data_IF_573239329803
#
_entry.id   IF_573239329803
#
_cell.length_a   1.000
_cell.length_b   1.000
_cell.length_c   1.000
_cell.angle_alpha   90.00
_cell.angle_beta   90.00
_cell.angle_gamma   90.00
#
_symmetry.space_group_name_H-M   'P 1'
#
loop_
_entity.id
_entity.type
_entity.pdbx_description
1 polymer ?
#
# COMPACT_ATOMS: atom_id res chain seq x y z
N UNK A 1 1.54 37.42 -60.75
CA UNK A 1 2.41 36.50 -59.48
C UNK A 1 1.55 36.13 -58.12
N UNK A 2 0.98 35.14 -58.27
CA UNK A 2 0.28 35.23 -57.42
C UNK A 2 0.76 34.09 -55.82
N UNK A 3 0.99 34.76 -55.05
CA UNK A 3 1.60 33.88 -53.50
C UNK A 3 0.26 33.93 -52.59
N UNK A 4 -0.18 32.66 -52.40
CA UNK A 4 -1.30 32.19 -51.27
C UNK A 4 -1.09 32.31 -50.15
N UNK A 5 -1.79 32.90 -49.03
CA UNK A 5 -1.82 32.94 -47.55
C UNK A 5 -1.82 31.20 -46.82
N UNK A 6 -1.21 31.76 -46.06
CA UNK A 6 -0.88 30.14 -45.04
C UNK A 6 -1.05 30.40 -43.52
N UNK A 7 -1.74 31.03 -43.23
CA UNK A 7 -2.39 31.06 -41.91
C UNK A 7 -1.92 29.66 -40.94
N UNK A 8 -1.03 29.57 -39.95
CA UNK A 8 -0.77 28.15 -39.20
C UNK A 8 -2.07 28.52 -38.31
N UNK A 9 -2.81 28.12 -38.04
CA UNK A 9 -3.86 27.74 -36.71
C UNK A 9 -3.08 26.64 -35.87
N UNK A 10 -2.94 26.77 -34.36
CA UNK A 10 -2.11 26.23 -33.43
C UNK A 10 -3.70 25.28 -33.12
N UNK A 11 -3.22 24.01 -33.41
CA UNK A 11 -4.03 22.76 -32.96
C UNK A 11 -4.56 22.93 -31.66
N UNK A 12 -5.88 22.54 -31.94
CA UNK A 12 -6.67 21.16 -30.53
C UNK A 12 -6.23 21.12 -29.52
N UNK A 13 -6.74 21.72 -28.21
CA UNK A 13 -6.33 21.12 -26.84
C UNK A 13 -7.45 20.36 -26.95
N UNK A 14 -7.24 19.44 -26.93
CA UNK A 14 -8.19 18.12 -26.72
C UNK A 14 -8.84 18.17 -25.24
N UNK A 15 -9.45 19.19 -25.20
CA UNK A 15 -10.35 19.37 -23.73
C UNK A 15 -11.20 17.79 -22.98
N UNK A 16 -9.89 17.30 -22.29
CA UNK A 16 -10.75 15.88 -21.85
C UNK A 16 -11.70 16.17 -21.15
N UNK A 17 -12.63 15.88 -20.99
CA UNK A 17 -13.83 16.57 -20.79
C UNK A 17 -14.03 15.74 -19.15
N UNK A 18 -13.90 16.93 -18.22
CA UNK A 18 -14.02 16.76 -16.80
C UNK A 18 -15.13 15.80 -16.63
N UNK A 19 -14.84 14.58 -16.79
CA UNK A 19 -16.09 13.62 -16.00
C UNK A 19 -16.14 14.12 -14.71
N UNK A 20 -17.88 14.01 -14.37
CA UNK A 20 -17.80 14.28 -13.14
C UNK A 20 -17.76 13.22 -12.14
N UNK A 21 -16.82 13.11 -11.05
CA UNK A 21 -16.58 12.44 -10.31
C UNK A 21 -18.05 12.24 -9.38
N UNK A 22 -18.71 10.89 -9.42
CA UNK A 22 -19.57 10.99 -8.07
C UNK A 22 -19.42 11.30 -6.67
N UNK A 23 -20.25 11.83 -6.57
CA UNK A 23 -19.99 12.78 -5.38
C UNK A 23 -19.57 11.87 -3.82
N UNK A 24 -20.18 11.22 -3.61
CA UNK A 24 -19.44 9.89 -2.66
C UNK A 24 -18.08 9.72 -2.76
N UNK A 25 -17.98 9.77 -3.98
CA UNK A 25 -16.43 9.03 -4.32
C UNK A 25 -15.82 10.63 -3.85
N UNK A 26 -15.99 11.68 -4.71
CA UNK A 26 -15.12 13.02 -4.08
C UNK A 26 -15.18 13.20 -2.95
N UNK A 27 -16.23 13.05 -2.17
CA UNK A 27 -16.51 12.82 -0.71
C UNK A 27 -15.62 12.07 -0.08
N UNK A 28 -15.53 11.16 -0.06
CA UNK A 28 -14.41 9.65 0.07
C UNK A 28 -13.17 10.22 0.18
N UNK A 29 -12.67 11.00 -0.88
CA UNK A 29 -11.57 10.97 -1.19
C UNK A 29 -11.14 12.91 -0.99
N UNK A 30 -12.25 13.00 -0.30
CA UNK A 30 -11.78 14.36 -0.09
C UNK A 30 -10.55 15.08 0.81
N UNK A 31 -10.83 14.30 2.29
CA UNK A 31 -9.53 14.09 3.11
C UNK A 31 -8.03 13.79 2.74
N UNK A 32 -8.41 13.31 1.46
CA UNK A 32 -6.45 12.97 0.55
C UNK A 32 -6.41 14.20 -0.23
N UNK A 33 -7.05 14.54 -1.01
CA UNK A 33 -7.30 15.60 -1.81
C UNK A 33 -6.66 17.07 -0.79
N UNK A 34 -7.45 17.20 0.24
CA UNK A 34 -7.44 18.11 1.26
C UNK A 34 -5.49 17.59 2.37
N UNK A 35 -5.28 16.50 2.66
CA UNK A 35 -4.01 16.11 2.91
C UNK A 35 -3.04 15.84 2.20
N UNK A 36 -2.94 15.96 0.62
CA UNK A 36 -2.16 16.72 -0.06
C UNK A 36 -2.02 18.33 -0.30
N UNK A 37 -2.40 18.92 1.02
CA UNK A 37 -2.53 20.25 0.29
C UNK A 37 -3.43 21.05 -0.82
N UNK A 38 -4.64 20.39 -1.49
CA UNK A 38 -5.54 20.65 -2.79
C UNK A 38 -4.09 20.39 -4.25
N UNK A 39 -3.18 19.67 -4.08
CA UNK A 39 -2.00 19.22 -5.04
C UNK A 39 -2.72 17.61 -5.92
N UNK A 40 -3.18 17.43 -5.14
CA UNK A 40 -3.75 15.38 -5.35
C UNK A 40 -4.73 16.47 -6.69
N UNK A 41 -4.82 15.35 -7.86
CA UNK A 41 -5.92 15.55 -8.81
C UNK A 41 -6.49 14.02 -9.11
N UNK A 42 -7.11 13.87 -9.48
CA UNK A 42 -7.95 12.17 -10.06
C UNK A 42 -8.10 12.20 -11.42
N UNK A 43 -7.33 11.48 -11.95
CA UNK A 43 -6.81 11.39 -13.45
C UNK A 43 -7.26 9.82 -13.72
N UNK A 44 -8.15 9.13 -13.52
CA UNK A 44 -8.67 7.87 -13.99
C UNK A 44 -9.15 7.14 -12.81
N UNK A 45 -10.36 6.34 -12.62
CA UNK A 45 -11.22 5.30 -11.62
C UNK A 45 -12.12 4.52 -12.82
N UNK A 46 -12.45 3.23 -12.07
CA UNK A 46 -13.24 2.71 -11.95
C UNK A 46 -13.75 1.84 -10.96
N UNK A 47 -15.45 1.56 -10.87
CA UNK A 47 -16.28 1.59 -9.67
C UNK A 47 -16.71 0.34 -9.99
N UNK A 48 -17.10 -0.55 -9.05
CA UNK A 48 -18.27 -1.70 -8.65
C UNK A 48 -19.46 -1.36 -9.41
N UNK A 49 -20.19 -2.24 -10.12
CA UNK A 49 -22.09 -2.03 -10.49
C UNK A 49 -22.02 -0.72 -11.36
N UNK A 50 -21.01 -0.80 -12.06
CA UNK A 50 -21.65 0.11 -13.31
C UNK A 50 -21.37 1.53 -12.90
N UNK A 51 -20.87 2.26 -11.87
CA UNK A 51 -21.21 3.14 -11.00
C UNK A 51 -20.43 4.24 -11.58
N UNK A 52 -19.39 4.23 -12.80
CA UNK A 52 -18.82 5.38 -13.29
C UNK A 52 -17.60 4.69 -13.60
N UNK A 53 -16.77 4.66 -14.66
CA UNK A 53 -15.23 5.00 -15.09
C UNK A 53 -14.96 6.22 -15.96
N UNK A 54 -13.30 6.29 -15.63
CA UNK A 54 -12.71 7.46 -16.30
C UNK A 54 -11.17 7.02 -16.48
N UNK A 55 -11.02 6.99 -18.34
CA UNK A 55 -9.84 6.01 -18.33
C UNK A 55 -8.82 6.57 -17.77
N UNK A 56 -7.53 5.23 -17.27
CA UNK A 56 -6.76 5.90 -16.73
C UNK A 56 -5.54 6.62 -17.71
N UNK A 57 -4.13 7.34 -17.27
CA UNK A 57 -3.46 8.33 -17.84
C UNK A 57 -2.84 7.18 -18.96
N UNK A 58 -2.61 7.97 -20.72
CA UNK A 58 -1.31 6.93 -20.70
C UNK A 58 -0.27 6.91 -20.47
N UNK A 59 0.41 5.86 -20.09
CA UNK A 59 2.13 5.66 -19.12
C UNK A 59 1.94 5.38 -18.04
N UNK A 60 1.14 5.76 -17.35
CA UNK A 60 1.48 5.43 -15.68
C UNK A 60 1.34 4.20 -15.37
N UNK A 61 2.33 4.10 -14.40
CA UNK A 61 3.40 3.30 -13.73
C UNK A 61 3.08 1.69 -13.80
N UNK A 62 1.18 1.81 -13.81
CA UNK A 62 0.59 0.79 -13.11
C UNK A 62 0.62 -0.36 -14.98
N UNK A 63 0.53 0.08 -15.89
CA UNK A 63 -0.06 0.17 -17.27
C UNK A 63 -1.49 -0.14 -17.34
N UNK A 64 -2.07 0.07 -16.62
CA UNK A 64 -3.78 0.71 -16.67
C UNK A 64 -4.42 1.28 -17.74
N UNK A 65 -5.49 1.26 -17.93
CA UNK A 65 -6.20 1.54 -19.49
C UNK A 65 -7.27 1.88 -19.18
N UNK A 66 -8.35 1.27 -19.96
CA UNK A 66 -10.12 1.63 -20.02
C UNK A 66 -10.39 0.44 -19.20
N UNK A 67 -10.07 -0.18 -17.97
CA UNK A 67 -10.73 -1.21 -17.16
C UNK A 67 -12.37 -1.36 -17.41
N UNK A 68 -12.66 -2.21 -17.28
CA UNK A 68 -14.34 -2.84 -17.11
C UNK A 68 -14.62 -3.07 -16.04
N UNK A 69 -14.24 -2.92 -15.59
CA UNK A 69 -14.64 -2.88 -13.77
C UNK A 69 -13.38 -3.16 -12.99
N UNK A 70 -12.91 -2.92 -11.64
CA UNK A 70 -12.30 -2.92 -10.04
C UNK A 70 -11.83 -4.03 -9.97
N UNK A 71 -11.91 -5.40 -10.11
CA UNK A 71 -11.63 -6.89 -9.87
C UNK A 71 -10.91 -7.22 -11.12
N UNK A 72 -11.14 -6.89 -12.27
CA UNK A 72 -10.41 -6.93 -13.48
C UNK A 72 -9.01 -6.14 -13.87
N UNK A 73 -9.07 -4.65 -13.18
CA UNK A 73 -8.27 -4.06 -13.00
C UNK A 73 -7.18 -4.66 -11.60
N UNK A 74 -7.69 -4.72 -10.54
CA UNK A 74 -7.07 -5.67 -9.39
C UNK A 74 -5.88 -7.05 -9.95
N UNK A 75 -7.07 -7.65 -10.42
CA UNK A 75 -6.60 -9.25 -10.53
C UNK A 75 -5.20 -8.63 -12.11
N UNK A 76 -4.88 -7.71 -12.75
CA UNK A 76 -4.28 -7.28 -13.97
C UNK A 76 -2.89 -6.82 -13.00
N UNK A 77 -3.10 -6.01 -11.70
CA UNK A 77 -2.23 -5.40 -11.08
C UNK A 77 -1.59 -6.98 -10.62
N UNK A 78 -2.27 -7.55 -9.29
CA UNK A 78 -1.46 -8.54 -8.48
C UNK A 78 -1.81 -9.92 -9.01
N UNK A 79 -1.87 -10.05 -10.37
CA UNK A 79 -2.00 -11.20 -11.45
C UNK A 79 -0.27 -11.89 -11.06
N UNK A 80 -0.76 -12.97 -10.86
CA UNK A 80 1.28 -13.63 -10.61
C UNK A 80 1.95 -13.81 -8.90
N UNK A 81 0.78 -12.30 -8.24
CA UNK A 81 1.73 -12.63 -6.73
C UNK A 81 0.18 -13.29 -6.02
N UNK A 82 -0.34 -14.09 -6.42
CA UNK A 82 -1.41 -15.12 -5.61
C UNK A 82 -0.73 -16.44 -5.54
N UNK A 83 0.41 -16.69 -7.10
CA UNK A 83 1.31 -17.43 -6.64
C UNK A 83 1.91 -18.09 -5.43
N UNK A 84 2.39 -16.70 -4.75
CA UNK A 84 3.42 -17.07 -3.56
C UNK A 84 2.21 -16.30 -2.55
N UNK A 85 1.59 -15.20 -2.38
CA UNK A 85 0.57 -14.96 -1.41
C UNK A 85 -1.15 -14.98 -2.00
N UNK A 86 -1.26 -16.16 -1.78
CA UNK A 86 -2.98 -16.20 -2.12
C UNK A 86 -4.15 -16.05 -1.27
N UNK A 87 -3.70 -15.66 -0.02
CA UNK A 87 -4.67 -15.00 0.74
C UNK A 87 -4.41 -13.80 0.91
N UNK A 88 -3.26 -13.00 1.01
CA UNK A 88 -3.57 -11.69 0.86
C UNK A 88 -3.74 -11.11 -0.40
N UNK A 89 -3.61 -11.65 -1.80
CA UNK A 89 -4.61 -11.17 -2.73
C UNK A 89 -6.05 -11.62 -2.69
N UNK A 90 -6.59 -12.45 -2.25
CA UNK A 90 -7.73 -12.70 -1.85
C UNK A 90 -8.40 -11.75 -0.95
N UNK A 91 -7.61 -11.45 0.02
CA UNK A 91 -8.49 -10.96 1.43
C UNK A 91 -8.63 -9.75 0.71
N UNK A 92 -7.28 -8.88 -0.11
CA UNK A 92 -7.69 -7.72 -0.47
C UNK A 92 -8.56 -7.10 -1.84
N UNK A 93 -9.18 -8.37 -2.36
CA UNK A 93 -9.46 -8.49 -3.57
C UNK A 93 -11.14 -8.24 -3.34
N UNK A 94 -11.83 -9.32 -2.03
CA UNK A 94 -12.80 -9.28 -1.87
C UNK A 94 -13.93 -8.21 -1.60
N UNK A 95 -13.72 -6.93 -0.90
CA UNK A 95 -14.58 -5.81 -0.60
C UNK A 95 -13.82 -4.83 -1.65
N UNK A 96 -13.73 -4.67 -2.54
CA UNK A 96 -12.72 -3.78 -3.20
C UNK A 96 -14.48 -3.59 -4.00
N UNK A 97 -14.60 -2.17 -3.68
CA UNK A 97 -15.55 -1.61 -4.61
C UNK A 97 -14.83 -0.71 -5.82
N UNK A 98 -13.72 -0.19 -5.48
CA UNK A 98 -13.00 0.81 -6.85
C UNK A 98 -11.51 0.59 -6.40
N UNK A 99 -11.10 1.19 -7.95
CA UNK A 99 -9.60 1.79 -7.93
C UNK A 99 -9.70 2.77 -8.60
N UNK A 100 -9.27 4.16 -7.61
CA UNK A 100 -8.82 5.20 -8.68
C UNK A 100 -7.68 5.63 -8.38
N UNK A 101 -7.24 6.24 -9.35
CA UNK A 101 -5.34 7.14 -9.97
C UNK A 101 -5.81 8.71 -9.16
N UNK A 102 -4.66 8.80 -8.41
CA UNK A 102 -4.35 9.96 -7.77
C UNK A 102 -3.04 10.49 -8.33
N UNK A 103 -3.11 12.02 -9.15
CA UNK A 103 -1.52 12.25 -9.54
C UNK A 103 -1.36 13.93 -8.67
N UNK A 104 -0.22 13.37 -7.80
CA UNK A 104 -0.20 14.11 -6.98
C UNK A 104 1.25 14.82 -7.13
N UNK A 105 1.29 16.05 -7.20
CA UNK A 105 2.26 16.71 -8.34
C UNK A 105 2.76 15.93 -9.08
N UNK A 106 4.15 15.66 -9.04
CA UNK A 106 4.76 14.82 -10.25
C UNK A 106 4.90 13.13 -10.35
N UNK A 107 3.79 12.65 -9.15
CA UNK A 107 4.10 11.62 -9.25
C UNK A 107 2.70 10.65 -9.22
N UNK A 108 2.20 9.82 -8.88
CA UNK A 108 1.08 9.18 -9.07
C UNK A 108 0.52 8.09 -7.90
N UNK A 109 -0.62 7.92 -7.37
CA UNK A 109 -1.03 7.36 -6.28
C UNK A 109 -2.44 6.09 -6.99
N UNK A 110 -2.35 4.89 -6.37
CA UNK A 110 -3.39 4.47 -6.35
C UNK A 110 -4.19 3.92 -5.45
N UNK A 111 -5.32 4.13 -5.29
CA UNK A 111 -5.98 4.14 -4.40
C UNK A 111 -7.38 3.05 -4.39
N UNK A 112 -6.57 1.79 -3.63
CA UNK A 112 -7.75 0.96 -3.01
C UNK A 112 -9.05 1.14 -2.47
N UNK A 113 -10.23 1.45 -3.20
CA UNK A 113 -11.52 1.49 -2.18
C UNK A 113 -12.55 0.39 -1.58
N UNK A 114 -12.44 0.66 -0.48
CA UNK A 114 -13.21 -0.61 0.50
C UNK A 114 -14.45 -0.57 0.72
N UNK A 115 -15.69 -1.24 0.28
CA UNK A 115 -17.12 -0.68 1.05
C UNK A 115 -16.56 -1.40 2.71
N UNK A 116 -17.06 -0.17 3.47
CA UNK A 116 -17.44 -0.54 4.89
C UNK A 116 -18.10 -1.25 4.97
N UNK A 117 -17.93 -2.62 5.91
CA UNK A 117 -19.27 -3.10 6.33
C UNK A 117 -20.06 -2.14 7.45
N UNK A 118 -21.51 -1.95 7.07
CA UNK A 118 -21.94 -1.70 7.63
C UNK A 118 -22.80 -2.82 8.48
N UNK A 119 -22.31 -2.60 9.64
CA UNK A 119 -22.58 -2.98 10.95
C UNK A 119 -24.07 -2.81 11.49
N UNK A 120 -24.98 -2.37 10.47
CA UNK A 120 -26.94 -2.62 10.76
C UNK A 120 -27.49 -3.43 9.76
N UNK A 121 -27.05 -3.26 8.21
CA UNK A 121 -27.13 -3.80 7.50
C UNK A 121 -26.94 -5.57 7.44
N UNK A 122 -27.88 -6.88 7.09
CA UNK A 122 -27.53 -7.96 6.65
C UNK A 122 -26.55 -8.23 5.37
N UNK A 123 -25.12 -9.16 6.40
CA UNK A 123 -24.96 -9.70 5.35
C UNK A 123 -25.57 -10.18 3.88
N UNK A 124 -25.04 -9.50 2.52
CA UNK A 124 -25.79 -10.08 1.31
C UNK A 124 -26.26 -8.97 0.77
N UNK A 125 -25.88 -7.67 0.49
CA UNK A 125 -26.82 -7.07 -0.45
C UNK A 125 -25.48 -6.55 -1.50
N UNK A 126 -25.76 -6.65 -2.42
CA UNK A 126 -24.01 -5.94 -3.34
C UNK A 126 -23.58 -4.97 -3.08
N UNK A 127 -22.04 -5.62 -3.05
CA UNK A 127 -20.59 -4.85 -2.47
C UNK A 127 -20.89 -2.82 -2.82
N UNK A 128 -21.82 -2.37 -4.06
CA UNK A 128 -21.87 -1.26 -4.13
C UNK A 128 -22.67 -0.06 -2.99
N UNK A 129 -23.69 -0.43 -2.20
CA UNK A 129 -25.01 0.10 -1.59
C UNK A 129 -24.67 0.44 -0.42
N UNK A 130 -23.23 -0.11 0.11
CA UNK A 130 -22.47 -0.19 1.65
C UNK A 130 -22.20 1.48 1.27
N UNK A 131 -21.42 1.96 -0.05
CA UNK A 131 -20.63 3.17 -0.20
C UNK A 131 -21.58 4.63 0.62
N UNK A 132 -22.62 5.07 0.25
CA UNK A 132 -23.50 5.70 0.84
C UNK A 132 -23.38 6.40 2.16
N UNK A 133 -23.01 5.48 2.93
CA UNK A 133 -23.51 5.69 4.87
C UNK A 133 -22.60 5.80 5.86
N UNK A 134 -21.19 5.42 5.19
CA UNK A 134 -19.87 5.29 5.80
C UNK A 134 -18.33 5.63 5.25
N UNK A 135 -17.62 6.28 4.73
CA UNK A 135 -16.57 6.88 3.99
C UNK A 135 -15.79 5.08 3.63
N UNK A 136 -15.70 5.45 2.44
CA UNK A 136 -14.63 3.97 2.17
C UNK A 136 -13.55 3.88 3.02
N UNK A 137 -12.56 2.63 3.24
CA UNK A 137 -11.73 2.44 3.88
C UNK A 137 -10.80 2.94 2.33
N UNK A 138 -9.84 3.29 2.39
CA UNK A 138 -8.78 3.71 1.72
C UNK A 138 -7.26 3.38 1.90
N UNK A 139 -6.97 2.45 0.52
CA UNK A 139 -5.86 1.82 0.76
C UNK A 139 -4.70 2.61 -0.46
N UNK A 140 -3.70 2.84 -0.66
CA UNK A 140 -2.82 3.82 -1.45
C UNK A 140 -1.28 3.09 -1.86
N UNK A 141 -1.98 2.68 -2.48
CA UNK A 141 -0.35 2.01 -3.27
C UNK A 141 0.80 3.11 -4.41
N UNK A 142 1.85 3.35 -3.64
CA UNK A 142 2.97 4.00 -4.53
C UNK A 142 3.42 3.01 -5.49
N UNK A 143 3.74 4.12 -6.45
CA UNK A 143 4.20 3.30 -7.54
C UNK A 143 5.23 2.03 -7.61
N UNK A 144 5.40 1.22 -8.20
CA UNK A 144 5.91 -0.28 -8.24
C UNK A 144 7.66 0.29 -7.98
N UNK A 145 8.32 -0.44 -7.37
CA UNK A 145 9.96 -0.33 -7.32
C UNK A 145 10.44 -1.57 -8.04
N UNK A 146 11.40 -0.88 -9.14
CA UNK A 146 11.82 -2.25 -9.84
C UNK A 146 13.40 -2.61 -9.14
N UNK A 147 13.56 -3.28 -8.63
CA UNK A 147 15.12 -3.82 -8.07
C UNK A 147 15.48 -4.73 -9.49
N UNK A 148 16.35 -4.16 -9.76
CA UNK A 148 18.08 -5.56 -10.35
C UNK A 148 17.76 -6.44 -9.38
N UNK A 149 17.53 -7.17 -10.43
CA UNK A 149 17.59 -8.80 -9.26
C UNK A 149 19.11 -8.69 -8.28
N UNK A 150 19.87 -8.15 -9.19
CA UNK A 150 21.75 -7.96 -8.93
C UNK A 150 21.68 -6.66 -7.76
N UNK A 151 20.66 -6.01 -7.22
CA UNK A 151 20.79 -5.06 -6.39
C UNK A 151 21.30 -5.34 -5.04
N UNK A 152 22.16 -5.87 -4.53
CA UNK A 152 22.27 -5.81 -2.55
C UNK A 152 22.00 -4.57 -2.28
N UNK A 153 21.06 -4.91 -1.25
CA UNK A 153 20.82 -3.58 -0.55
C UNK A 153 21.58 -3.58 0.35
N UNK A 154 21.85 -1.83 0.74
CA UNK A 154 22.86 -1.46 1.47
C UNK A 154 23.46 -1.78 3.07
N UNK A 155 22.38 -2.17 3.54
CA UNK A 155 21.69 -2.52 4.97
C UNK A 155 21.77 -3.99 4.97
N UNK A 156 21.42 -5.26 3.85
CA UNK A 156 21.47 -6.19 3.93
C UNK A 156 22.50 -7.11 3.58
N UNK A 157 23.20 -6.25 2.63
CA UNK A 157 24.29 -6.89 1.80
C UNK A 157 24.22 -8.16 0.78
N UNK A 158 22.94 -8.39 0.78
CA UNK A 158 22.17 -9.16 -0.48
C UNK A 158 21.01 -8.86 -1.31
N UNK A 159 21.14 -9.59 -2.40
CA UNK A 159 19.71 -9.37 -2.70
C UNK A 159 18.84 -9.36 -2.13
N UNK A 160 17.67 -8.50 -2.39
CA UNK A 160 16.61 -8.72 -2.02
C UNK A 160 15.67 -10.06 -2.47
N UNK A 161 15.01 -10.67 -1.14
CA UNK A 161 14.48 -12.24 -1.76
C UNK A 161 13.06 -12.28 -2.67
N UNK A 162 12.95 -13.12 -3.39
CA UNK A 162 11.54 -12.92 -4.51
C UNK A 162 10.30 -12.29 -3.93
N UNK A 163 10.03 -13.31 -2.81
CA UNK A 163 9.03 -13.02 -1.78
C UNK A 163 8.56 -11.69 -1.23
N UNK A 164 9.70 -10.31 -1.12
CA UNK A 164 9.90 -9.34 -1.03
C UNK A 164 9.53 -8.69 -2.35
N UNK A 165 10.27 -9.24 -3.55
CA UNK A 165 10.36 -8.26 -4.52
C UNK A 165 9.42 -8.66 -5.33
N UNK A 166 8.11 -9.73 -5.60
CA UNK A 166 6.79 -9.95 -6.16
C UNK A 166 5.95 -8.62 -5.65
N UNK A 167 5.79 -8.51 -4.23
CA UNK A 167 4.77 -7.11 -3.51
C UNK A 167 5.39 -5.71 -4.21
N UNK A 168 6.34 -5.91 -4.23
CA UNK A 168 7.01 -4.48 -4.54
C UNK A 168 7.19 -4.15 -5.80
N UNK A 169 7.09 -5.23 -6.88
CA UNK A 169 6.56 -5.27 -8.08
C UNK A 169 5.61 -4.41 -8.48
N UNK A 170 4.40 -4.61 -7.58
CA UNK A 170 3.05 -4.11 -7.92
C UNK A 170 2.96 -2.42 -6.94
N UNK A 171 3.39 -2.44 -6.03
CA UNK A 171 3.92 -1.19 -4.95
C UNK A 171 4.97 -1.23 -4.37
N UNK A 172 5.76 -0.29 -4.00
CA UNK A 172 7.07 -0.07 -3.51
C UNK A 172 6.49 0.19 -2.48
N UNK A 173 5.12 1.07 -1.87
CA UNK A 173 4.91 1.34 -0.73
C UNK A 173 3.22 1.23 -0.57
N UNK A 174 2.80 0.65 0.53
CA UNK A 174 0.92 0.68 0.77
C UNK A 174 0.87 1.47 2.17
N UNK A 175 -0.26 2.51 1.66
CA UNK A 175 -0.42 3.07 3.47
C UNK A 175 -2.03 3.41 3.17
N UNK A 176 -2.13 3.10 4.49
CA UNK A 176 -3.66 3.11 5.48
C UNK A 176 -3.60 4.15 5.97
N UNK A 177 -5.09 4.36 6.68
CA UNK A 177 -5.69 5.13 8.31
C UNK A 177 -5.01 4.21 9.46
N UNK A 178 -4.70 3.08 8.82
CA UNK A 178 -4.42 1.70 10.04
C UNK A 178 -2.59 1.74 10.08
N UNK A 179 -2.21 1.73 8.97
CA UNK A 179 -0.73 1.33 9.16
C UNK A 179 -0.30 1.71 7.64
N UNK A 180 1.06 1.40 7.39
CA UNK A 180 1.95 1.70 6.48
C UNK A 180 2.82 0.41 6.16
N UNK A 181 3.02 -0.28 4.83
CA UNK A 181 4.10 -0.86 4.62
C UNK A 181 4.80 -0.51 3.29
N UNK A 182 6.24 -0.60 3.55
CA UNK A 182 7.15 -0.17 2.83
C UNK A 182 7.67 -1.31 2.10
N UNK A 183 7.63 -1.66 1.33
CA UNK A 183 8.86 -2.50 0.39
C UNK A 183 9.51 -2.07 -0.85
N UNK A 184 9.83 -0.74 -0.79
CA UNK A 184 10.88 0.02 -1.38
C UNK A 184 12.38 0.96 -0.54
N UNK A 185 12.32 0.57 0.57
CA UNK A 185 12.57 1.41 1.56
C UNK A 185 14.08 0.08 2.20
N UNK A 186 14.44 -0.35 1.54
CA UNK A 186 15.44 -1.14 2.09
C UNK A 186 17.09 -0.26 1.87
N UNK A 187 17.41 0.46 1.54
CA UNK A 187 18.41 1.31 1.66
C UNK A 187 19.09 1.65 2.86
N UNK A 188 17.84 1.81 4.02
CA UNK A 188 18.31 2.01 5.48
C UNK A 188 18.13 1.40 6.15
N UNK A 189 18.95 1.45 7.03
CA UNK A 189 18.60 0.35 8.83
C UNK A 189 18.00 1.06 9.27
N UNK A 190 17.20 0.66 10.36
CA UNK A 190 16.31 1.74 11.61
C UNK A 190 17.92 2.28 12.60
N UNK A 191 18.70 2.29 12.35
CA UNK A 191 19.78 2.99 12.97
C UNK A 191 19.77 3.97 12.02
N UNK A 192 19.79 4.10 10.74
CA UNK A 192 19.75 5.38 9.87
C UNK A 192 18.80 6.10 10.08
N UNK A 193 17.33 5.93 10.26
CA UNK A 193 16.29 6.29 10.34
C UNK A 193 16.73 7.00 11.54
N UNK A 194 16.35 6.72 12.77
CA UNK A 194 17.17 7.04 14.16
C UNK A 194 18.38 8.20 14.32
N UNK A 195 19.44 8.19 13.45
CA UNK A 195 20.27 8.82 13.47
C UNK A 195 19.37 10.33 12.25
N UNK A 196 18.59 10.11 11.95
CA UNK A 196 18.28 10.82 11.16
C UNK A 196 17.19 11.90 12.05
N UNK A 197 16.64 11.00 12.54
CA UNK A 197 15.29 11.87 13.47
C UNK A 197 16.14 12.38 14.87
N UNK A 198 17.25 12.06 15.41
CA UNK A 198 17.91 12.65 16.33
C UNK A 198 18.68 14.08 15.70
N UNK A 199 19.03 14.21 14.50
CA UNK A 199 19.52 15.43 14.28
C UNK A 199 18.43 16.66 13.54
N UNK A 200 17.27 16.02 13.54
CA UNK A 200 15.84 17.16 13.16
C UNK A 200 15.69 17.54 14.50
N UNK A 201 15.49 16.32 15.34
CA UNK A 201 15.01 17.35 16.39
C UNK A 201 15.37 17.94 17.64
N UNK A 202 16.66 18.39 17.28
CA UNK A 202 17.91 19.07 18.29
C UNK A 202 18.35 19.01 19.96
N UNK A 203 16.99 17.99 20.29
CA UNK A 203 17.13 17.74 21.82
C UNK A 203 17.94 16.14 22.03
N UNK A 204 18.98 16.20 22.53
CA UNK A 204 19.89 14.98 23.04
C UNK A 204 19.78 14.46 23.49
N UNK A 205 18.30 13.80 23.43
CA UNK A 205 17.54 13.19 24.96
C UNK A 205 17.67 11.56 24.67
N UNK A 206 17.96 10.83 23.39
CA UNK A 206 18.48 8.96 23.45
C UNK A 206 20.24 9.21 22.84
N UNK A 207 20.47 9.23 24.00
CA UNK A 207 22.09 8.14 23.68
C UNK A 207 22.05 6.44 23.11
N UNK A 208 21.57 6.87 21.63
CA UNK A 208 22.06 5.38 21.24
C UNK A 208 22.96 4.52 21.66
N UNK A 209 23.07 3.18 23.09
CA UNK A 209 24.22 3.55 23.85
C UNK A 209 24.55 1.99 22.48
N UNK A 210 26.11 1.54 22.30
CA UNK A 210 26.80 0.86 21.32
C UNK A 210 26.03 -0.48 21.40
N UNK A 211 25.35 -0.87 22.21
CA UNK A 211 24.23 -2.09 22.30
C UNK A 211 23.29 -1.87 21.42
N UNK A 212 22.42 -1.32 21.68
CA UNK A 212 21.67 -0.85 20.73
C UNK A 212 21.69 -0.33 19.55
N UNK A 213 23.23 -0.10 19.11
CA UNK A 213 23.56 0.52 17.69
C UNK A 213 23.48 -0.86 17.20
N UNK A 214 24.21 -1.93 16.85
CA UNK A 214 24.46 -3.00 16.70
C UNK A 214 22.91 -4.15 16.36
N UNK A 215 22.31 -3.37 17.56
CA UNK A 215 20.76 -3.97 17.04
C UNK A 215 20.27 -3.45 16.05
N UNK A 216 20.20 -2.06 15.89
CA UNK A 216 19.01 -1.35 15.07
C UNK A 216 20.02 -1.43 13.37
N UNK A 217 21.17 -1.40 13.36
CA UNK A 217 21.95 -2.11 12.41
C UNK A 217 21.33 -3.21 11.50
N UNK A 218 20.79 -3.84 11.94
CA UNK A 218 20.35 -5.01 11.88
C UNK A 218 18.88 -4.94 11.42
N UNK A 219 18.01 -4.04 11.41
CA UNK A 219 16.50 -3.70 11.08
C UNK A 219 16.42 -3.36 10.48
N UNK A 220 15.57 -3.43 9.43
CA UNK A 220 15.02 -2.78 8.30
C UNK A 220 13.14 -2.47 8.68
N UNK A 221 13.33 -0.67 8.96
CA UNK A 221 11.69 -0.77 8.68
C UNK A 221 10.99 -1.18 7.37
N UNK A 222 9.77 -2.02 7.47
CA UNK A 222 8.99 -2.31 6.47
C UNK A 222 7.34 -1.76 6.95
N UNK A 223 7.36 -0.84 7.82
CA UNK A 223 5.89 -0.68 8.24
C UNK A 223 5.62 0.04 9.29
N UNK A 224 4.89 1.05 9.60
CA UNK A 224 4.09 1.76 10.73
C UNK A 224 2.91 1.43 10.99
N UNK A 225 2.61 1.55 12.34
CA UNK A 225 1.40 0.89 12.88
C UNK A 225 0.86 2.24 13.78
N UNK A 226 -0.41 2.47 13.38
CA UNK A 226 -1.28 3.99 14.16
C UNK A 226 -0.99 3.76 15.59
N UNK A 227 -0.66 3.01 16.35
CA UNK A 227 -0.78 2.41 17.77
C UNK A 227 1.28 2.89 18.08
N UNK A 228 1.97 3.36 16.96
CA UNK A 228 3.54 3.27 17.39
C UNK A 228 4.05 2.09 17.45
N UNK A 229 3.54 1.20 16.92
CA UNK A 229 4.94 0.07 16.87
C UNK A 229 4.91 -0.10 14.86
N UNK A 230 6.36 -0.52 15.12
CA UNK A 230 6.85 -0.63 13.85
C UNK A 230 7.44 -2.07 13.49
N UNK A 231 7.18 -2.57 12.02
CA UNK A 231 7.11 -3.54 11.47
C UNK A 231 8.44 -3.62 11.19
N UNK A 232 9.62 -4.76 11.69
CA UNK A 232 10.82 -4.79 10.96
C UNK A 232 11.58 -6.05 10.60
N UNK A 233 12.16 -5.96 9.59
CA UNK A 233 12.83 -7.01 9.15
C UNK A 233 13.75 -7.57 10.23
N UNK A 234 14.65 -8.24 10.44
CA UNK A 234 16.14 -9.17 11.08
C UNK A 234 16.34 -9.38 10.05
N UNK A 235 17.60 -8.79 9.99
CA UNK A 235 18.58 -9.47 8.54
C UNK A 235 19.44 -10.09 8.90
N UNK A 236 19.60 -10.52 10.07
CA UNK A 236 20.10 -11.79 10.45
C UNK A 236 19.53 -12.89 11.17
N UNK A 237 18.42 -12.98 10.98
CA UNK A 237 17.46 -14.17 11.21
C UNK A 237 16.57 -14.33 9.95
N UNK A 238 17.39 -15.43 9.23
CA UNK A 238 16.63 -15.77 7.57
C UNK A 238 15.31 -17.68 8.05
N UNK A 239 14.64 -17.49 7.61
CA UNK A 239 13.61 -18.51 7.61
C UNK A 239 14.40 -19.02 6.72
N UNK A 240 13.59 -20.89 6.43
CA UNK A 240 14.07 -22.11 5.71
C UNK A 240 14.19 -21.76 4.17
N UNK A 241 13.18 -20.77 3.81
CA UNK A 241 12.33 -20.09 2.37
C UNK A 241 13.53 -19.33 2.00
N UNK A 242 14.81 -18.77 2.57
CA UNK A 242 15.30 -17.58 2.25
C UNK A 242 14.91 -15.83 2.76
N UNK A 243 13.94 -15.70 3.28
CA UNK A 243 12.97 -14.87 3.83
C UNK A 243 13.98 -14.13 5.24
N UNK A 244 13.80 -13.03 5.52
CA UNK A 244 13.95 -12.64 6.49
C UNK A 244 12.85 -12.51 7.67
N UNK A 245 13.25 -12.69 8.94
CA UNK A 245 11.76 -13.09 9.93
C UNK A 245 11.48 -11.45 9.94
N UNK A 246 10.07 -11.45 10.40
CA UNK A 246 9.31 -9.97 10.92
C UNK A 246 8.84 -10.14 12.13
N UNK A 247 9.19 -8.95 12.84
CA UNK A 247 8.94 -9.15 14.26
C UNK A 247 8.20 -7.37 14.39
N UNK A 248 8.41 -6.93 15.66
CA UNK A 248 7.65 -5.52 15.72
C UNK A 248 8.33 -5.07 17.03
N UNK A 249 8.97 -3.70 16.88
CA UNK A 249 9.48 -2.90 17.40
C UNK A 249 8.66 -1.70 17.94
N UNK A 250 9.09 -1.75 19.18
CA UNK A 250 8.60 -0.28 20.02
C UNK A 250 9.64 0.02 21.09
N UNK A 251 8.93 0.70 21.93
CA UNK A 251 9.89 1.38 22.69
C UNK A 251 10.33 0.32 24.15
N UNK A 252 9.77 -0.82 24.43
CA UNK A 252 10.38 -1.82 25.11
C UNK A 252 11.33 -2.53 24.69
N UNK A 253 11.53 -2.50 22.67
CA UNK A 253 12.57 -2.91 21.70
C UNK A 253 11.73 -4.17 21.24
N UNK A 254 12.49 -5.33 20.60
CA UNK A 254 12.02 -6.12 19.52
C UNK A 254 10.73 -7.28 20.48
N UNK A 255 9.56 -7.12 20.02
CA UNK A 255 8.28 -7.53 20.61
C UNK A 255 7.59 -8.40 19.59
N UNK A 256 6.82 -9.66 20.00
CA UNK A 256 6.32 -10.05 19.25
C UNK A 256 6.53 -11.76 18.89
N UNK A 257 5.77 -12.34 18.08
CA UNK A 257 5.93 -13.64 17.34
C UNK A 257 6.88 -13.19 16.58
N UNK A 258 8.44 -13.79 16.16
CA UNK A 258 8.86 -13.56 14.80
C UNK A 258 8.08 -14.47 13.97
N UNK A 259 8.31 -14.22 13.30
CA UNK A 259 7.75 -14.85 11.99
C UNK A 259 8.04 -14.78 10.03
N UNK A 260 8.18 -15.66 9.35
CA UNK A 260 9.11 -15.39 7.90
C UNK A 260 8.09 -14.49 7.40
N UNK A 261 8.75 -13.80 6.51
CA UNK A 261 8.46 -12.87 5.74
C UNK A 261 6.85 -12.96 4.86
N UNK A 262 7.14 -14.60 4.35
CA UNK A 262 5.98 -14.85 3.28
C UNK A 262 4.97 -15.03 4.08
N UNK A 263 4.90 -15.41 5.49
CA UNK A 263 3.51 -16.04 6.11
C UNK A 263 3.10 -14.68 6.95
N UNK A 264 3.84 -13.77 7.13
CA UNK A 264 3.87 -12.75 7.70
C UNK A 264 2.30 -11.72 6.27
N UNK A 265 3.26 -11.38 5.07
CA UNK A 265 2.67 -10.60 4.27
C UNK A 265 1.46 -11.15 3.68
N UNK A 266 1.31 -12.72 3.65
CA UNK A 266 0.07 -13.26 3.25
C UNK A 266 -1.21 -13.44 4.51
N UNK A 267 -0.96 -13.17 5.38
CA UNK A 267 -1.83 -13.55 6.96
C UNK A 267 -1.54 -11.84 7.38
N UNK A 268 -0.96 -11.35 8.12
CA UNK A 268 -0.85 -9.97 8.85
C UNK A 268 -1.02 -8.74 7.11
N UNK A 269 -0.44 -8.43 6.43
CA UNK A 269 -0.55 -7.16 5.70
C UNK A 269 -1.45 -6.87 5.35
N UNK A 270 -2.93 -7.76 5.27
CA UNK A 270 -4.09 -6.62 5.05
C UNK A 270 -4.74 -6.50 6.42
N UNK A 271 -4.31 -7.31 7.87
CA UNK A 271 -4.99 -6.50 8.77
C UNK A 271 -4.07 -5.07 8.88
N UNK A 272 -3.13 -5.04 8.49
CA UNK A 272 -1.76 -4.02 8.89
C UNK A 272 -2.82 -2.83 7.87
N UNK A 273 -3.19 -3.18 6.94
CA UNK A 273 -3.54 -1.90 5.73
C UNK A 273 -5.00 -1.83 5.47
N UNK A 274 -6.14 -2.59 6.71
CA UNK A 274 -7.26 -2.75 6.26
C UNK A 274 -8.05 -3.11 7.71
N UNK A 275 -7.00 -2.86 8.95
CA UNK A 275 -8.03 -3.25 10.15
C UNK A 275 -8.69 -4.31 10.77
N UNK A 276 -8.78 -5.27 9.74
CA UNK A 276 -9.60 -6.76 9.88
C UNK A 276 -8.68 -7.88 10.06
N UNK A 277 -8.94 -8.09 10.50
CA UNK A 277 -8.18 -9.87 11.36
C UNK A 277 -8.81 -10.82 9.93
N UNK A 278 -8.28 -12.03 9.29
CA UNK A 278 -8.50 -12.88 8.55
C UNK A 278 -9.32 -14.04 9.46
N UNK A 279 -9.18 -13.78 9.91
CA UNK A 279 -9.82 -14.90 11.52
C UNK A 279 -11.53 -14.76 11.77
N UNK A 280 -12.33 -14.10 10.50
CA UNK A 280 -13.63 -13.82 10.25
C UNK A 280 -14.14 -15.02 10.22
N UNK A 281 -13.53 -16.12 9.16
CA UNK A 281 -14.39 -17.30 8.49
C UNK A 281 -13.97 -18.70 9.97
N UNK A 282 -13.06 -18.67 10.38
CA UNK A 282 -12.64 -19.64 11.60
C UNK A 282 -12.74 -19.27 13.06
N UNK A 283 -13.71 -19.30 13.86
CA UNK A 283 -13.55 -18.95 15.39
C UNK A 283 -13.04 -19.37 15.68
N UNK A 284 -11.34 -19.17 15.60
CA UNK A 284 -10.02 -19.34 17.16
C UNK A 284 -10.54 -18.38 17.73
N UNK A 285 -11.33 -18.72 18.83
CA UNK A 285 -10.91 -18.42 20.41
C UNK A 285 -9.66 -18.49 20.89
N UNK A 286 -8.65 -17.49 20.80
CA UNK A 286 -7.88 -17.68 21.66
C UNK A 286 -7.88 -17.27 23.24
N UNK A 287 -8.81 -17.52 23.97
CA UNK A 287 -8.46 -17.09 25.21
C UNK A 287 -7.43 -17.23 25.39
N UNK A 288 -6.81 -16.52 26.36
CA UNK A 288 -5.64 -16.05 26.98
C UNK A 288 -5.00 -16.98 28.31
N UNK A 289 -5.49 -18.07 27.95
CA UNK A 289 -4.84 -19.23 28.62
C UNK A 289 -3.97 -20.59 27.63
N UNK A 290 -2.72 -20.15 27.84
CA UNK A 290 -2.17 -21.24 26.20
C UNK A 290 -2.69 -22.61 26.77
N UNK A 291 -2.79 -23.38 26.49
CA UNK A 291 -3.42 -24.94 26.65
C UNK A 291 -4.24 -24.77 24.77
N UNK A 292 -3.09 -25.67 23.80
CA UNK A 292 -4.00 -26.00 22.72
C UNK A 292 -4.48 -27.47 23.17
N UNK A 293 -5.75 -27.81 22.59
CA UNK A 293 -6.02 -29.18 21.99
C UNK A 293 -6.04 -29.34 20.73
#
# INVERSE_FOLDING_TARGET
MERKNGDHQPGDEHDHGLQEVPVDIAEALLPLLTAHGGSARMCGWVLAGGRGRAPFPDGNPWGLRDEADPIRAFVRLWGGVEQEFPTFVAELGRDLAGIAMLRVADDYLLAYLFARPNPLLPYGDEPGRSIAADPPLLVFGYPPRRFPDSLSVGAWDRPVPAPIRVPAAVHGRMTSEHGTIELDMFEETLRDVLLEWDRDDGEEDGEITSGSDDMYSRLICIGEHSNGWVTVLILDEVAPDGTPLVAYYDQDGLGGVRMPFREWFDIRAVRHLVGRSPDRGRGLCVDGTGTAT
#
